data_IF_069927896481
#
_entry.id   IF_069927896481
#
_cell.length_a   1.000
_cell.length_b   1.000
_cell.length_c   1.000
_cell.angle_alpha   90.00
_cell.angle_beta   90.00
_cell.angle_gamma   90.00
#
_symmetry.space_group_name_H-M   'P 1'
#
loop_
_entity.id
_entity.type
_entity.pdbx_description
1 polymer ?
#
# COMPACT_ATOMS: atom_id res chain seq x y z
N UNK A 1 34.95 22.92 41.59
CA UNK A 1 35.73 22.43 40.08
C UNK A 1 36.20 21.20 40.63
N UNK A 2 34.69 19.84 39.66
CA UNK A 2 35.38 18.65 38.79
C UNK A 2 35.85 17.35 40.24
N UNK A 3 35.30 16.45 40.84
CA UNK A 3 34.55 15.37 39.86
C UNK A 3 35.49 14.37 40.13
N UNK A 4 35.20 12.91 40.56
CA UNK A 4 34.07 11.85 40.25
C UNK A 4 34.83 11.13 39.47
N UNK A 5 35.41 9.88 39.60
CA UNK A 5 35.16 8.08 40.00
C UNK A 5 34.01 7.45 38.64
N UNK A 6 35.03 6.20 38.47
CA UNK A 6 34.36 5.45 37.49
C UNK A 6 35.33 4.36 37.46
N UNK A 7 35.32 2.91 38.57
CA UNK A 7 35.77 1.44 37.74
C UNK A 7 34.60 -0.08 37.73
N UNK A 8 34.51 -0.09 36.90
CA UNK A 8 33.74 -1.00 36.58
C UNK A 8 33.90 -2.48 37.11
N UNK A 9 33.04 -3.82 37.33
CA UNK A 9 33.37 -4.82 37.74
C UNK A 9 32.22 -5.82 36.84
N UNK A 10 32.91 -6.52 36.03
CA UNK A 10 32.26 -8.02 36.00
C UNK A 10 31.63 -8.67 36.73
N UNK A 11 30.21 -9.51 36.64
CA UNK A 11 30.25 -10.55 37.31
C UNK A 11 29.24 -11.64 36.21
N UNK A 12 29.27 -12.72 35.97
CA UNK A 12 29.20 -14.40 35.43
C UNK A 12 28.19 -15.55 36.02
N UNK A 13 27.35 -15.95 35.65
CA UNK A 13 26.71 -16.85 35.92
C UNK A 13 25.12 -16.51 37.00
N UNK A 14 23.98 -17.57 36.42
CA UNK A 14 23.28 -18.09 36.04
C UNK A 14 21.86 -18.89 36.61
N UNK A 15 21.01 -19.59 35.60
CA UNK A 15 19.52 -19.88 35.44
C UNK A 15 18.75 -20.36 36.76
N UNK A 16 17.64 -19.55 36.25
CA UNK A 16 16.46 -20.71 37.33
C UNK A 16 15.07 -20.36 35.94
N UNK A 17 14.73 -21.63 36.85
CA UNK A 17 12.99 -22.20 36.37
C UNK A 17 11.73 -22.37 37.28
N UNK A 18 10.92 -21.92 35.77
CA UNK A 18 9.57 -22.79 35.84
C UNK A 18 8.68 -22.41 37.36
N UNK A 19 7.30 -22.39 37.64
CA UNK A 19 6.29 -22.92 36.69
C UNK A 19 4.55 -22.56 36.69
N UNK A 20 4.09 -22.74 35.85
CA UNK A 20 2.81 -22.93 35.59
C UNK A 20 1.79 -21.52 35.35
N UNK A 21 0.78 -21.94 34.86
CA UNK A 21 -0.60 -21.04 34.13
C UNK A 21 -0.69 -21.39 33.15
N UNK A 22 -1.44 -22.53 32.25
CA UNK A 22 -2.15 -21.82 30.94
C UNK A 22 -3.30 -21.11 30.97
N UNK A 23 -3.10 -20.17 29.59
CA UNK A 23 -4.30 -19.74 29.37
C UNK A 23 -4.21 -20.09 27.48
N UNK A 24 -5.62 -20.80 27.55
CA UNK A 24 -5.90 -21.61 25.60
C UNK A 24 -5.60 -20.46 24.76
N UNK A 25 -5.03 -21.03 23.33
CA UNK A 25 -5.02 -20.48 22.50
C UNK A 25 -6.04 -20.82 21.82
N UNK A 26 -7.28 -19.60 21.46
CA UNK A 26 -8.81 -19.48 21.06
C UNK A 26 -8.19 -20.76 19.85
N UNK A 27 -9.19 -21.87 19.69
CA UNK A 27 -9.24 -23.02 18.32
C UNK A 27 -9.57 -22.14 17.30
N UNK A 28 -8.75 -22.53 16.21
CA UNK A 28 -9.51 -22.44 14.93
C UNK A 28 -10.77 -22.37 14.59
N UNK A 29 -11.57 -21.24 13.88
CA UNK A 29 -12.60 -20.76 13.64
C UNK A 29 -13.10 -22.46 12.67
N UNK A 30 -13.85 -22.95 12.74
CA UNK A 30 -15.04 -24.15 12.29
C UNK A 30 -15.73 -23.39 11.17
N UNK A 31 -15.53 -23.30 9.80
CA UNK A 31 -16.01 -23.00 8.59
C UNK A 31 -17.27 -23.44 8.29
N UNK A 32 -17.95 -23.99 9.19
CA UNK A 32 -19.24 -24.54 9.15
C UNK A 32 -20.69 -24.09 9.24
N UNK A 33 -20.21 -23.10 10.39
CA UNK A 33 -21.95 -22.10 10.65
C UNK A 33 -21.76 -20.74 10.30
N UNK A 34 -22.55 -20.38 9.22
CA UNK A 34 -23.15 -19.41 8.96
C UNK A 34 -24.02 -19.57 7.59
N UNK A 35 -25.03 -19.74 7.34
CA UNK A 35 -25.69 -19.82 6.07
C UNK A 35 -26.02 -18.70 5.90
N UNK A 36 -25.55 -18.30 4.73
CA UNK A 36 -26.03 -17.29 3.51
C UNK A 36 -25.46 -18.04 2.31
N UNK A 37 -26.35 -17.84 1.17
CA UNK A 37 -26.60 -18.11 -0.16
C UNK A 37 -24.89 -18.29 -1.12
N UNK A 38 -25.27 -18.75 -1.77
CA UNK A 38 -24.29 -18.73 -3.05
C UNK A 38 -24.06 -17.77 -3.37
N UNK A 39 -23.15 -16.60 -3.64
CA UNK A 39 -23.28 -15.49 -4.54
C UNK A 39 -22.90 -16.10 -5.87
N UNK A 40 -24.04 -15.87 -7.04
CA UNK A 40 -24.30 -16.18 -8.60
C UNK A 40 -23.09 -16.30 -8.96
N UNK A 41 -23.10 -16.60 -10.10
CA UNK A 41 -21.79 -16.20 -11.01
C UNK A 41 -22.06 -15.31 -11.93
N UNK A 42 -21.29 -13.79 -11.84
CA UNK A 42 -21.65 -13.00 -12.85
C UNK A 42 -20.25 -13.20 -13.89
N UNK A 43 -20.35 -13.80 -14.95
CA UNK A 43 -20.11 -13.94 -16.05
C UNK A 43 -21.24 -14.82 -16.93
N UNK A 44 -22.16 -13.67 -17.58
CA UNK A 44 -22.58 -14.22 -18.40
C UNK A 44 -21.93 -14.03 -19.83
N UNK A 45 -22.15 -15.34 -20.71
CA UNK A 45 -21.16 -15.00 -21.51
C UNK A 45 -21.56 -14.20 -23.02
N UNK A 46 -20.56 -13.59 -23.48
CA UNK A 46 -20.83 -12.93 -24.47
C UNK A 46 -19.95 -13.78 -25.74
N UNK A 47 -21.09 -14.51 -25.93
CA UNK A 47 -20.92 -15.25 -27.61
C UNK A 47 -20.08 -14.02 -28.57
N UNK A 48 -19.10 -13.54 -29.35
CA UNK A 48 -18.78 -13.30 -30.33
C UNK A 48 -17.41 -13.30 -30.55
N UNK A 49 -17.58 -13.90 -31.39
CA UNK A 49 -16.74 -14.13 -32.62
C UNK A 49 -15.52 -12.46 -32.70
N UNK A 50 -14.58 -12.12 -31.92
CA UNK A 50 -13.86 -11.34 -32.55
C UNK A 50 -12.26 -11.74 -32.54
N UNK A 51 -11.89 -12.12 -33.37
CA UNK A 51 -10.67 -12.48 -34.04
C UNK A 51 -9.77 -12.34 -32.88
N UNK A 52 -8.75 -13.38 -32.38
CA UNK A 52 -7.25 -13.32 -32.74
C UNK A 52 -6.37 -11.67 -32.51
N UNK A 53 -6.71 -10.85 -32.01
CA UNK A 53 -5.95 -9.86 -32.70
C UNK A 53 -5.21 -9.10 -31.56
N UNK A 54 -3.91 -10.03 -31.94
CA UNK A 54 -2.28 -9.59 -31.67
C UNK A 54 -1.72 -9.28 -30.55
N UNK A 55 -1.51 -9.98 -29.34
CA UNK A 55 -0.43 -10.13 -28.49
C UNK A 55 0.42 -9.48 -29.69
N UNK A 56 0.63 -7.93 -29.69
CA UNK A 56 2.02 -8.04 -29.97
C UNK A 56 2.87 -8.48 -29.42
N UNK A 57 4.35 -9.13 -30.02
CA UNK A 57 5.77 -9.59 -29.50
C UNK A 57 5.43 -7.68 -28.44
N UNK A 58 5.75 -8.48 -27.08
CA UNK A 58 6.75 -7.85 -26.24
C UNK A 58 8.52 -7.40 -26.50
N UNK A 59 7.86 -7.42 -28.00
CA UNK A 59 9.90 -6.22 -28.15
C UNK A 59 9.98 -5.10 -26.85
N UNK A 60 11.28 -5.64 -26.43
CA UNK A 60 11.53 -5.55 -24.93
C UNK A 60 11.82 -3.71 -24.87
N UNK A 61 10.53 -3.34 -24.90
CA UNK A 61 10.47 -2.00 -24.39
C UNK A 61 11.16 -1.27 -23.71
N UNK A 62 12.13 -0.65 -23.49
CA UNK A 62 13.17 -0.02 -22.81
C UNK A 62 12.59 0.61 -21.81
N UNK A 63 12.84 0.46 -20.29
CA UNK A 63 12.28 2.03 -19.11
C UNK A 63 13.31 3.24 -19.96
N UNK A 64 12.23 4.90 -20.10
CA UNK A 64 13.21 5.66 -20.45
C UNK A 64 13.02 6.64 -18.69
N UNK A 65 14.01 7.00 -18.78
CA UNK A 65 13.82 8.56 -17.32
C UNK A 65 15.08 7.55 -16.61
N UNK A 66 14.04 8.51 -15.26
CA UNK A 66 15.10 7.82 -13.97
C UNK A 66 14.32 7.45 -13.08
N UNK A 67 14.82 6.18 -12.91
CA UNK A 67 14.06 5.29 -12.46
C UNK A 67 14.56 4.66 -11.10
N UNK A 68 15.83 5.00 -10.95
CA UNK A 68 16.53 5.14 -9.28
C UNK A 68 15.93 6.24 -8.53
N UNK A 69 16.66 5.94 -7.33
CA UNK A 69 16.22 7.29 -6.20
C UNK A 69 17.55 7.66 -5.58
N UNK A 70 17.73 9.25 -5.00
CA UNK A 70 18.69 9.31 -4.17
C UNK A 70 18.80 8.84 -3.07
N UNK A 71 17.64 8.77 -2.51
CA UNK A 71 17.36 8.27 -1.04
C UNK A 71 16.05 7.16 -1.47
N UNK A 72 16.33 6.28 -2.08
CA UNK A 72 15.46 5.18 -1.82
C UNK A 72 15.09 4.39 0.00
N UNK A 73 13.31 4.44 -0.23
CA UNK A 73 13.03 3.39 1.24
C UNK A 73 12.62 2.28 0.69
N UNK A 74 12.19 1.86 -0.80
CA UNK A 74 12.29 0.84 -0.93
C UNK A 74 12.72 0.82 -2.69
N UNK A 75 13.51 -0.59 -2.73
CA UNK A 75 13.90 -0.55 -4.10
C UNK A 75 13.27 -1.72 -4.52
N UNK A 76 13.26 -2.27 -6.54
CA UNK A 76 12.39 -2.86 -6.82
C UNK A 76 13.82 -3.51 -8.34
N UNK A 77 14.25 -4.90 -8.50
CA UNK A 77 15.05 -4.54 -9.10
C UNK A 77 14.89 -6.43 -10.08
N UNK A 78 14.43 -5.87 -11.30
CA UNK A 78 13.97 -6.83 -12.30
C UNK A 78 12.52 -7.92 -11.86
N UNK A 79 11.78 -6.79 -11.64
CA UNK A 79 10.27 -7.76 -10.90
C UNK A 79 9.70 -8.29 -11.67
N UNK A 80 9.38 -9.66 -11.59
CA UNK A 80 8.76 -10.60 -12.88
C UNK A 80 7.14 -10.94 -12.01
N UNK A 81 6.30 -10.82 -12.40
CA UNK A 81 4.77 -11.41 -11.33
C UNK A 81 4.29 -12.16 -12.74
N UNK A 82 4.00 -13.08 -12.41
CA UNK A 82 3.22 -14.22 -13.22
C UNK A 82 2.16 -14.39 -12.86
N UNK A 83 1.06 -14.94 -13.25
CA UNK A 83 -0.40 -15.45 -12.67
C UNK A 83 -0.37 -16.93 -14.07
N UNK A 84 -0.12 -18.29 -13.52
CA UNK A 84 0.21 -19.47 -14.16
C UNK A 84 1.07 -19.26 -15.35
N UNK A 85 0.24 -18.95 -16.37
CA UNK A 85 0.97 -19.16 -17.78
C UNK A 85 1.02 -17.44 -18.58
N UNK A 86 0.33 -17.09 -17.64
CA UNK A 86 0.33 -15.17 -17.78
C UNK A 86 0.94 -14.55 -16.95
N UNK A 87 2.28 -13.73 -17.80
CA UNK A 87 2.64 -13.06 -17.04
C UNK A 87 2.03 -11.40 -16.63
N UNK A 88 2.22 -10.63 -15.53
CA UNK A 88 1.70 -9.45 -15.31
C UNK A 88 2.36 -8.54 -15.40
N UNK A 89 3.27 -8.07 -15.13
CA UNK A 89 4.25 -7.71 -14.63
C UNK A 89 5.99 -8.53 -15.05
N UNK A 90 6.33 -7.41 -16.30
CA UNK A 90 7.62 -8.21 -16.81
C UNK A 90 8.59 -7.48 -16.81
N UNK A 91 9.91 -7.30 -16.31
CA UNK A 91 11.26 -7.16 -15.74
C UNK A 91 11.23 -5.41 -15.27
N UNK A 92 10.49 -5.38 -14.12
CA UNK A 92 10.32 -4.18 -13.66
C UNK A 92 11.54 -3.58 -13.10
N UNK A 93 11.76 -2.66 -13.04
CA UNK A 93 13.09 -1.80 -12.17
C UNK A 93 13.23 -0.13 -12.04
N UNK A 94 12.69 -0.40 -10.65
CA UNK A 94 12.49 1.19 -9.94
C UNK A 94 12.82 1.39 -8.25
N UNK A 95 12.65 2.58 -8.24
CA UNK A 95 13.12 2.65 -7.00
C UNK A 95 12.04 3.94 -5.89
N UNK A 96 11.27 3.53 -4.88
CA UNK A 96 10.51 4.24 -4.25
C UNK A 96 11.30 5.20 -3.13
N UNK A 97 11.36 6.51 -3.79
CA UNK A 97 12.13 7.65 -2.77
C UNK A 97 11.29 7.65 -1.24
N UNK A 98 12.56 8.09 -0.48
CA UNK A 98 11.97 8.75 0.82
C UNK A 98 11.02 10.10 1.35
N UNK A 99 9.98 10.69 1.74
CA UNK A 99 9.27 11.77 1.80
C UNK A 99 9.26 12.17 0.62
N UNK A 100 8.25 11.39 -0.18
CA UNK A 100 7.31 11.50 -1.77
C UNK A 100 6.70 10.89 -2.40
N UNK A 101 5.69 11.40 -3.00
CA UNK A 101 4.72 10.58 -3.59
C UNK A 101 5.43 10.11 -5.07
N UNK A 102 4.87 8.77 -5.34
CA UNK A 102 5.35 8.05 -6.38
C UNK A 102 3.99 7.74 -7.07
N UNK A 103 3.65 8.34 -8.45
CA UNK A 103 1.92 7.93 -8.77
C UNK A 103 2.55 6.88 -10.03
N UNK A 104 1.69 5.82 -9.72
CA UNK A 104 1.59 4.73 -11.04
C UNK A 104 0.63 4.92 -11.94
N UNK A 105 0.80 5.08 -13.06
CA UNK A 105 -0.40 5.59 -14.40
C UNK A 105 -0.34 4.97 -15.40
N UNK A 106 -1.53 4.05 -15.95
CA UNK A 106 -1.31 3.73 -17.47
C UNK A 106 -2.49 2.73 -17.10
N UNK A 107 -3.06 2.42 -18.72
CA UNK A 107 -4.57 1.52 -18.98
C UNK A 107 -5.08 0.53 -18.23
N UNK A 108 -6.21 0.62 -18.23
CA UNK A 108 -6.59 -0.61 -17.51
C UNK A 108 -5.97 -1.74 -17.69
N UNK A 109 -5.82 -2.79 -16.96
CA UNK A 109 -4.73 -4.09 -17.08
C UNK A 109 -3.61 -4.22 -17.38
N UNK A 110 -2.96 -3.12 -17.21
CA UNK A 110 -1.14 -2.83 -18.05
C UNK A 110 -0.69 -3.38 -16.58
N UNK A 111 -0.76 -4.03 -15.29
CA UNK A 111 -0.42 -4.40 -14.18
C UNK A 111 -0.21 -3.82 -12.83
N UNK A 112 -0.89 -2.23 -12.89
CA UNK A 112 -0.58 -1.47 -12.08
C UNK A 112 -0.96 -1.61 -10.33
N UNK A 113 -2.00 -2.54 -10.19
CA UNK A 113 -2.56 -3.07 -8.85
C UNK A 113 -1.61 -3.98 -8.33
N UNK A 114 -1.48 -5.09 -9.52
CA UNK A 114 -0.07 -6.33 -9.34
C UNK A 114 0.90 -5.72 -9.02
N UNK A 115 1.48 -4.75 -9.46
CA UNK A 115 2.70 -4.66 -9.33
C UNK A 115 2.81 -3.51 -7.72
N UNK A 116 1.97 -3.17 -7.70
CA UNK A 116 1.22 -2.48 -5.74
C UNK A 116 1.35 -3.57 -4.83
N UNK A 117 0.46 -4.50 -5.23
CA UNK A 117 0.66 -5.60 -4.05
C UNK A 117 1.51 -6.68 -3.75
N UNK A 118 3.10 -6.37 -4.93
CA UNK A 118 3.82 -7.24 -4.51
C UNK A 118 4.81 -6.58 -3.56
N UNK A 119 4.59 -5.14 -3.23
CA UNK A 119 5.37 -4.42 -2.48
C UNK A 119 5.19 -4.74 -0.80
N UNK A 120 3.66 -4.67 -0.74
CA UNK A 120 3.17 -5.73 0.50
C UNK A 120 3.39 -7.29 0.54
N UNK A 121 3.85 -7.60 -0.40
CA UNK A 121 3.25 -9.63 -0.47
C UNK A 121 1.45 -9.66 -0.25
N UNK A 122 0.66 -8.97 -0.94
CA UNK A 122 -0.72 -9.36 -0.93
C UNK A 122 -0.46 -10.05 -1.84
N UNK A 123 0.31 -10.41 -3.10
CA UNK A 123 0.02 -11.25 -4.39
C UNK A 123 0.60 -12.68 -3.59
N UNK A 124 0.85 -13.27 -2.66
CA UNK A 124 1.65 -14.25 -2.05
C UNK A 124 -0.31 -15.11 -1.53
N UNK A 125 -1.43 -14.40 -1.44
CA UNK A 125 -2.46 -14.99 -0.97
C UNK A 125 -3.57 -15.58 -2.54
N UNK A 126 -2.65 -14.91 -3.67
CA UNK A 126 -3.24 -15.22 -4.48
C UNK A 126 -2.79 -16.69 -5.65
N UNK A 127 -4.11 -17.51 -5.92
CA UNK A 127 -3.59 -18.87 -6.38
C UNK A 127 -2.96 -18.67 -7.49
N UNK A 128 -1.68 -19.40 -7.77
CA UNK A 128 -0.84 -19.35 -9.29
C UNK A 128 0.17 -18.29 -9.19
N UNK A 129 -0.03 -17.13 -8.21
CA UNK A 129 1.00 -16.34 -8.23
C UNK A 129 2.52 -16.74 -8.19
N UNK A 130 3.34 -16.13 -8.70
CA UNK A 130 4.37 -15.80 -8.61
C UNK A 130 5.54 -15.14 -9.06
N UNK A 131 6.13 -14.42 -7.76
CA UNK A 131 7.21 -13.10 -8.12
C UNK A 131 8.57 -13.55 -8.09
N UNK A 132 8.90 -13.12 -9.02
CA UNK A 132 10.42 -13.55 -9.28
C UNK A 132 10.99 -11.54 -9.10
N UNK A 133 12.64 -11.92 -9.09
CA UNK A 133 13.11 -10.79 -8.84
C UNK A 133 13.69 -10.37 -7.34
N UNK A 134 13.68 -8.69 -7.30
CA UNK A 134 13.93 -8.76 -5.89
C UNK A 134 13.45 -7.25 -5.48
N UNK A 135 12.46 -7.19 -4.10
CA UNK A 135 12.23 -6.27 -3.39
C UNK A 135 12.28 -6.03 -2.24
N UNK A 136 13.38 -4.83 -1.67
CA UNK A 136 14.05 -4.71 -0.88
C UNK A 136 13.23 -3.21 0.15
N UNK A 137 12.92 -3.39 1.33
CA UNK A 137 12.62 -2.12 2.03
C UNK A 137 14.13 -1.33 3.06
N UNK A 138 14.17 -0.48 2.93
CA UNK A 138 15.47 -0.34 3.70
C UNK A 138 16.84 -1.43 3.25
N UNK A 139 16.87 -1.81 2.21
CA UNK A 139 18.33 -2.53 2.60
C UNK A 139 17.86 -4.10 2.50
N UNK A 140 16.35 -4.53 3.00
CA UNK A 140 16.15 -6.02 3.10
C UNK A 140 15.16 -6.75 2.01
N UNK A 141 15.69 -7.70 1.80
CA UNK A 141 14.77 -8.42 1.16
C UNK A 141 13.38 -8.42 1.65
N UNK A 142 12.19 -8.28 1.08
CA UNK A 142 11.01 -8.90 1.81
C UNK A 142 10.48 -9.99 1.40
N UNK A 143 10.81 -10.71 0.28
CA UNK A 143 10.56 -11.90 -0.14
C UNK A 143 11.49 -13.14 0.50
N UNK A 144 12.70 -12.41 1.74
CA UNK A 144 13.49 -14.08 1.62
C UNK A 144 12.56 -14.39 2.95
N UNK A 145 13.19 -15.95 3.04
CA UNK A 145 12.69 -17.11 3.62
C UNK A 145 12.41 -16.86 4.75
N UNK A 146 13.17 -16.27 6.01
CA UNK A 146 13.45 -15.71 6.96
C UNK A 146 12.52 -14.03 7.37
N UNK A 147 11.97 -13.83 6.82
CA UNK A 147 11.01 -12.55 6.93
C UNK A 147 9.25 -12.66 7.26
N UNK A 148 8.97 -12.36 8.23
CA UNK A 148 7.46 -12.27 8.40
C UNK A 148 6.85 -11.43 7.87
N UNK A 149 5.59 -11.95 7.08
CA UNK A 149 4.88 -11.21 6.29
C UNK A 149 4.09 -10.31 7.11
N UNK A 150 3.84 -10.63 8.77
CA UNK A 150 3.07 -9.78 8.91
C UNK A 150 3.40 -8.60 9.45
N UNK A 151 4.90 -8.19 9.53
CA UNK A 151 5.95 -7.46 9.91
C UNK A 151 6.22 -6.51 8.33
N UNK A 152 6.39 -7.24 7.27
CA UNK A 152 6.40 -6.60 6.31
C UNK A 152 4.99 -5.96 5.93
N UNK A 153 3.93 -6.24 6.43
CA UNK A 153 2.67 -5.59 6.36
C UNK A 153 2.28 -4.70 7.15
N UNK A 154 3.07 -4.52 8.39
CA UNK A 154 2.95 -3.60 9.08
C UNK A 154 3.63 -2.60 8.76
N UNK A 155 5.04 -2.37 7.94
CA UNK A 155 5.76 -1.68 7.17
C UNK A 155 5.60 -0.85 6.30
N UNK A 156 4.35 -1.97 5.81
CA UNK A 156 3.94 -1.15 3.99
C UNK A 156 2.38 -1.34 4.21
N UNK A 157 1.90 -0.21 4.63
CA UNK A 157 0.52 0.06 4.98
C UNK A 157 0.04 0.02 3.46
N UNK A 158 -1.33 -0.46 3.48
CA UNK A 158 -2.08 -0.43 2.06
C UNK A 158 -3.79 0.20 2.26
N UNK A 159 -3.82 1.13 1.35
CA UNK A 159 -5.17 1.61 1.74
C UNK A 159 -6.07 1.29 -0.24
N UNK A 160 -7.19 1.10 -0.09
CA UNK A 160 -7.83 0.64 -1.22
C UNK A 160 -8.75 1.09 -1.82
N UNK A 161 -9.39 0.81 -3.45
CA UNK A 161 -10.05 2.07 -3.68
C UNK A 161 -11.63 2.14 -3.13
N UNK A 162 -11.96 0.78 -2.73
CA UNK A 162 -12.85 1.04 -1.68
C UNK A 162 -12.91 0.82 -0.29
N UNK A 163 -13.15 1.74 0.08
CA UNK A 163 -13.08 1.76 1.81
C UNK A 163 -13.79 0.48 2.66
N UNK A 164 -12.59 -0.09 3.02
CA UNK A 164 -13.24 -1.09 4.14
C UNK A 164 -12.86 -1.22 5.13
N UNK A 165 -13.69 -0.30 6.08
CA UNK A 165 -13.49 -0.29 7.46
C UNK A 165 -14.02 -1.47 7.92
N UNK A 166 -13.60 -2.10 9.18
CA UNK A 166 -14.28 -2.90 10.10
C UNK A 166 -15.38 -2.90 10.52
N UNK A 167 -16.52 -3.78 10.86
CA UNK A 167 -17.84 -4.05 11.31
C UNK A 167 -17.44 -3.42 12.96
N UNK A 168 -17.05 -2.85 13.02
CA UNK A 168 -16.48 -2.39 14.54
C UNK A 168 -16.31 -1.01 14.65
N UNK A 169 -16.35 -0.47 15.88
CA UNK A 169 -16.13 1.26 16.38
C UNK A 169 -15.17 1.97 15.34
N UNK A 170 -15.28 3.52 15.13
CA UNK A 170 -14.28 3.94 14.71
C UNK A 170 -13.00 3.62 15.39
N UNK A 171 -12.97 3.73 16.96
CA UNK A 171 -11.71 4.09 17.95
C UNK A 171 -11.03 2.29 17.51
N UNK A 172 -11.78 1.39 17.43
CA UNK A 172 -11.46 0.18 16.93
C UNK A 172 -10.84 -0.40 15.98
N UNK A 173 -11.48 0.31 14.77
CA UNK A 173 -10.79 0.46 13.62
C UNK A 173 -9.14 0.86 13.30
N UNK A 174 -8.93 2.15 14.43
CA UNK A 174 -7.94 2.61 14.17
C UNK A 174 -7.06 1.74 15.36
N UNK A 175 -7.18 1.80 16.09
CA UNK A 175 -6.14 1.18 17.63
C UNK A 175 -5.66 -0.97 17.18
N UNK A 176 -6.34 -1.34 16.13
CA UNK A 176 -6.79 -2.69 16.06
C UNK A 176 -4.99 -2.99 15.29
N UNK A 177 -4.50 -2.52 14.35
CA UNK A 177 -3.42 -3.25 14.58
C UNK A 177 -2.25 -2.39 15.38
N UNK A 178 -2.15 -1.43 15.80
CA UNK A 178 -1.36 -1.40 17.15
C UNK A 178 -1.64 -2.16 18.24
N UNK A 179 -2.51 -2.27 18.37
CA UNK A 179 -2.80 -3.52 19.76
C UNK A 179 -1.75 -5.05 19.29
N UNK A 180 -1.90 -5.59 18.21
CA UNK A 180 -1.81 -7.08 17.87
C UNK A 180 0.20 -6.54 17.73
N UNK A 181 0.34 -5.31 17.15
CA UNK A 181 1.85 -4.91 17.05
C UNK A 181 2.48 -4.52 18.62
N UNK A 182 1.61 -4.34 19.77
CA UNK A 182 2.01 -4.21 20.94
C UNK A 182 1.99 -2.65 21.39
N UNK A 183 1.74 -1.96 20.52
CA UNK A 183 2.08 -0.47 20.44
C UNK A 183 1.19 0.49 21.40
N UNK A 184 0.01 -0.80 21.86
CA UNK A 184 -1.15 -0.03 22.72
C UNK A 184 -1.14 -0.86 24.35
N UNK A 185 -0.24 -0.52 24.96
CA UNK A 185 -0.08 -1.25 25.71
C UNK A 185 -1.06 -0.75 26.86
N UNK A 186 -1.68 0.08 27.30
CA UNK A 186 -2.37 0.65 28.11
C UNK A 186 -3.27 1.47 27.33
N UNK A 187 -4.53 2.04 28.23
CA UNK A 187 -5.67 2.74 27.72
C UNK A 187 -5.38 4.39 27.24
N UNK A 188 -4.23 5.05 27.78
CA UNK A 188 -3.94 6.11 27.50
C UNK A 188 -3.19 6.32 26.09
N UNK A 189 -2.25 5.32 26.10
CA UNK A 189 -1.12 5.48 24.85
C UNK A 189 -2.25 4.73 23.78
N UNK A 190 -3.63 4.49 23.82
CA UNK A 190 -4.29 3.83 23.08
C UNK A 190 -5.20 4.89 22.84
N UNK A 191 -5.41 5.71 23.35
CA UNK A 191 -6.69 7.02 23.05
C UNK A 191 -5.51 8.02 22.02
N UNK A 192 -4.43 8.19 22.90
CA UNK A 192 -3.26 9.32 21.92
C UNK A 192 -2.76 8.95 20.52
N UNK A 193 -2.87 7.15 20.29
CA UNK A 193 -2.74 6.53 19.39
C UNK A 193 -3.66 6.79 17.94
N UNK A 194 -5.38 6.42 18.70
CA UNK A 194 -6.02 6.98 17.87
C UNK A 194 -6.47 8.41 17.83
N UNK A 195 -6.50 9.83 18.91
CA UNK A 195 -6.70 10.72 18.58
C UNK A 195 -5.94 11.36 17.24
N UNK A 196 -3.99 11.12 17.43
CA UNK A 196 -3.28 11.58 16.73
C UNK A 196 -3.31 10.95 15.15
N UNK A 197 -3.68 9.48 15.00
CA UNK A 197 -4.01 8.99 13.74
C UNK A 197 -5.20 9.81 13.26
N UNK A 198 -6.69 9.66 13.58
CA UNK A 198 -7.71 10.75 13.23
C UNK A 198 -7.18 12.15 13.46
N UNK A 199 -6.57 12.86 13.49
CA UNK A 199 -6.20 14.12 12.94
C UNK A 199 -5.23 14.37 12.06
N UNK A 200 -4.56 13.34 12.08
CA UNK A 200 -3.87 13.37 10.78
C UNK A 200 -3.97 12.91 9.64
N UNK A 201 -5.28 11.86 9.61
CA UNK A 201 -6.08 11.90 8.76
C UNK A 201 -7.31 12.76 8.66
N UNK A 202 -7.16 14.03 9.04
CA UNK A 202 -7.80 15.15 9.09
C UNK A 202 -9.62 14.86 9.48
N UNK A 203 -9.92 13.85 10.22
CA UNK A 203 -11.13 12.76 10.24
C UNK A 203 -11.75 13.31 12.34
N UNK A 204 -10.31 13.64 12.52
CA UNK A 204 -10.90 13.54 14.25
C UNK A 204 -11.84 14.56 14.67
N UNK A 205 -11.86 15.91 14.30
CA UNK A 205 -13.14 16.77 14.02
C UNK A 205 -14.26 16.60 14.13
N UNK A 206 -14.46 15.60 13.09
CA UNK A 206 -16.16 15.05 12.65
C UNK A 206 -16.54 13.71 13.67
N UNK A 207 -15.45 13.05 13.81
CA UNK A 207 -15.86 11.81 15.11
C UNK A 207 -15.77 11.42 16.09
N UNK A 208 -14.88 12.45 16.83
CA UNK A 208 -14.16 12.91 18.44
C UNK A 208 -15.53 12.40 19.20
N UNK A 209 -16.83 12.78 18.70
CA UNK A 209 -17.93 12.88 20.09
C UNK A 209 -18.30 11.21 19.65
N UNK A 210 -17.97 10.64 18.87
CA UNK A 210 -18.65 9.44 18.35
C UNK A 210 -18.02 8.02 17.88
N UNK A 211 -16.64 8.05 19.08
CA UNK A 211 -15.93 7.02 18.88
C UNK A 211 -16.29 5.43 19.07
N UNK A 212 -17.10 5.07 19.51
CA UNK A 212 -17.66 4.10 19.69
C UNK A 212 -18.84 3.53 18.46
N UNK A 213 -19.58 4.44 17.69
CA UNK A 213 -20.23 4.31 16.17
C UNK A 213 -19.21 3.35 15.45
N UNK A 214 -20.12 2.59 14.70
CA UNK A 214 -19.05 1.86 14.00
C UNK A 214 -18.74 2.67 12.44
N UNK A 215 -17.90 1.65 12.07
CA UNK A 215 -16.84 3.18 11.48
C UNK A 215 -17.48 2.96 9.66
N UNK A 216 -18.62 1.89 9.59
CA UNK A 216 -19.41 1.84 8.29
C UNK A 216 -20.51 2.63 8.16
N UNK A 217 -20.60 3.07 9.36
CA UNK A 217 -21.94 4.33 9.50
C UNK A 217 -21.36 5.80 8.66
N UNK A 218 -19.79 6.22 8.52
CA UNK A 218 -19.66 7.24 7.95
C UNK A 218 -19.77 7.50 7.02
N UNK A 219 -20.07 8.41 5.67
CA UNK A 219 -19.31 8.73 5.02
C UNK A 219 -18.52 8.01 3.84
N UNK A 220 -18.43 7.70 2.62
CA UNK A 220 -17.55 7.26 1.69
C UNK A 220 -16.17 7.89 2.15
N UNK A 221 -16.00 9.51 1.75
CA UNK A 221 -14.77 10.24 1.89
C UNK A 221 -14.29 9.97 3.24
N UNK A 222 -15.56 9.94 4.47
CA UNK A 222 -14.62 9.73 6.23
C UNK A 222 -14.33 8.03 6.24
N UNK A 223 -15.02 6.99 5.30
CA UNK A 223 -14.82 5.73 5.91
C UNK A 223 -13.43 5.76 4.99
N UNK A 224 -12.96 6.33 3.90
CA UNK A 224 -11.87 6.39 3.40
C UNK A 224 -10.61 7.19 4.45
N UNK A 225 -10.75 8.70 4.64
CA UNK A 225 -9.99 8.75 5.85
C UNK A 225 -9.96 8.19 6.67
N UNK A 226 -10.84 7.19 7.50
CA UNK A 226 -10.79 6.39 8.62
C UNK A 226 -9.59 4.97 8.04
N UNK A 227 -9.86 4.58 7.15
CA UNK A 227 -8.70 3.52 5.96
C UNK A 227 -7.40 4.03 6.59
N UNK A 228 -7.39 5.19 6.07
CA UNK A 228 -5.91 6.34 6.03
C UNK A 228 -5.33 6.12 7.75
N UNK A 229 -6.53 6.82 8.09
CA UNK A 229 -5.71 6.76 10.27
C UNK A 229 -5.54 5.37 10.16
N UNK A 230 -6.06 3.84 9.91
CA UNK A 230 -5.82 2.92 10.08
C UNK A 230 -4.58 2.40 9.82
N UNK A 231 -4.17 3.13 8.91
CA UNK A 231 -3.31 2.56 7.50
C UNK A 231 -1.21 3.81 8.35
N UNK A 232 -2.41 5.03 9.26
CA UNK A 232 -1.07 4.92 9.28
C UNK A 232 -0.50 5.02 10.98
N UNK A 233 -1.80 4.34 11.66
CA UNK A 233 -1.47 4.14 13.14
C UNK A 233 -0.31 3.60 13.66
N UNK A 234 -0.27 2.72 12.92
CA UNK A 234 0.68 1.54 13.31
C UNK A 234 3.03 2.33 12.71
N UNK A 235 2.46 3.64 12.31
CA UNK A 235 3.95 4.25 11.36
C UNK A 235 4.26 3.90 10.28
N UNK A 236 4.00 3.08 9.56
CA UNK A 236 4.31 2.18 8.53
C UNK A 236 5.63 3.41 8.06
N UNK A 237 6.32 2.34 7.13
CA UNK A 237 7.49 3.23 6.35
C UNK A 237 7.17 3.57 4.83
N UNK A 238 5.98 2.86 4.48
CA UNK A 238 5.38 2.95 2.73
C UNK A 238 4.39 3.14 3.14
N UNK A 239 3.73 3.88 2.60
CA UNK A 239 2.07 3.72 2.66
C UNK A 239 1.64 3.42 1.16
N UNK A 240 0.49 2.71 0.87
CA UNK A 240 0.46 2.25 -0.94
C UNK A 240 -1.03 2.64 -1.19
N UNK A 241 -1.23 3.18 -2.01
CA UNK A 241 -3.02 3.74 -1.97
C UNK A 241 -3.46 2.98 -3.89
N UNK A 242 -4.29 2.35 -3.59
CA UNK A 242 -4.76 1.68 -5.23
C UNK A 242 -6.08 2.35 -5.21
N UNK A 243 -5.81 3.62 -5.71
CA UNK A 243 -7.16 4.54 -6.55
C UNK A 243 -8.51 5.18 -5.15
N UNK A 244 -6.59 6.23 -4.61
CA UNK A 244 -7.77 6.39 -3.49
C UNK A 244 -8.80 7.57 -3.23
N UNK A 245 -9.14 7.73 -4.77
CA UNK A 245 -10.52 8.88 -4.69
C UNK A 245 -11.43 8.64 -5.72
N UNK A 246 -11.15 7.42 -6.47
CA UNK A 246 -11.89 6.93 -7.59
C UNK A 246 -13.36 7.51 -7.21
N UNK A 247 -14.19 6.30 -5.82
CA UNK A 247 -15.15 6.76 -5.70
C UNK A 247 -15.92 7.58 -4.91
N UNK A 248 -15.32 8.70 -4.65
CA UNK A 248 -15.67 9.54 -4.01
C UNK A 248 -15.58 11.10 -4.73
N UNK A 249 -16.75 11.97 -3.83
CA UNK A 249 -17.09 13.58 -4.72
C UNK A 249 -15.99 14.43 -4.45
N UNK A 250 -15.85 15.09 -5.42
CA UNK A 250 -14.67 15.95 -5.38
C UNK A 250 -14.35 17.18 -4.04
N UNK A 251 -15.32 17.78 -3.21
CA UNK A 251 -14.94 18.05 -2.12
C UNK A 251 -14.15 17.05 -0.82
N UNK A 252 -14.52 15.90 -1.34
CA UNK A 252 -13.89 14.41 -0.23
C UNK A 252 -12.90 14.22 -0.98
N UNK A 253 -12.47 13.91 -2.44
CA UNK A 253 -10.76 14.01 -3.25
C UNK A 253 -10.24 15.49 -2.94
N UNK A 254 -10.47 16.46 -3.08
CA UNK A 254 -9.74 17.35 -2.39
C UNK A 254 -9.36 17.03 -1.20
N UNK A 255 -9.78 16.82 -0.25
CA UNK A 255 -9.35 16.57 0.93
C UNK A 255 -8.26 15.41 1.23
N UNK A 256 -8.78 14.33 0.47
CA UNK A 256 -7.67 13.36 0.49
C UNK A 256 -6.48 13.93 -0.19
N UNK A 257 -6.31 14.46 -1.44
CA UNK A 257 -5.47 14.88 -1.95
C UNK A 257 -4.35 15.66 -0.78
N UNK A 258 -4.83 16.99 -0.59
CA UNK A 258 -4.39 17.59 0.87
C UNK A 258 -3.46 16.79 2.00
N UNK A 259 -4.28 16.07 2.03
CA UNK A 259 -3.97 15.09 3.51
C UNK A 259 -3.01 13.92 2.77
N UNK A 260 -2.48 13.61 1.42
CA UNK A 260 -1.29 12.72 0.87
C UNK A 260 -0.42 14.27 1.00
N UNK A 261 -0.22 14.90 0.41
CA UNK A 261 0.29 16.44 0.60
C UNK A 261 1.13 16.06 1.83
N UNK A 262 -0.06 16.38 2.80
CA UNK A 262 0.78 16.44 4.53
C UNK A 262 1.52 15.26 4.62
N UNK A 263 0.87 14.37 4.42
CA UNK A 263 1.72 12.91 4.84
C UNK A 263 2.83 12.33 4.06
N UNK A 264 2.88 12.98 2.92
CA UNK A 264 4.16 12.92 2.44
C UNK A 264 5.91 13.46 2.73
N UNK A 265 5.32 14.54 3.90
CA UNK A 265 6.68 14.85 4.81
C UNK A 265 7.21 13.74 5.42
N UNK A 266 6.37 12.55 5.96
CA UNK A 266 6.47 11.62 7.00
C UNK A 266 7.00 10.38 6.40
N UNK A 267 6.70 9.92 4.94
CA UNK A 267 6.13 8.60 4.18
C UNK A 267 6.62 8.86 3.05
N UNK A 268 6.93 7.59 2.58
CA UNK A 268 7.27 7.14 1.37
C UNK A 268 5.78 6.43 0.82
N UNK A 269 5.30 7.41 0.01
CA UNK A 269 4.22 7.50 -0.86
C UNK A 269 3.78 6.69 -1.91
N UNK A 270 3.08 5.31 -2.32
CA UNK A 270 2.87 4.39 -3.20
C UNK A 270 1.40 5.09 -4.08
N UNK A 271 1.06 5.47 -5.38
CA UNK A 271 -0.24 6.11 -5.66
C UNK A 271 -0.70 5.45 -6.83
N UNK A 272 -1.75 4.41 -7.09
CA UNK A 272 -1.66 3.93 -8.56
C UNK A 272 -3.33 4.69 -8.85
N UNK A 273 -3.04 5.56 -9.74
CA UNK A 273 -4.41 5.94 -10.32
C UNK A 273 -4.57 6.23 -11.87
N UNK A 274 -5.95 5.94 -12.52
CA UNK A 274 -6.71 6.11 -13.77
C UNK A 274 -6.63 8.14 -14.26
N UNK A 275 -6.77 8.97 -12.79
CA UNK A 275 -7.12 10.25 -12.78
C UNK A 275 -5.41 10.94 -13.15
N UNK A 276 -5.07 11.51 -14.30
CA UNK A 276 -4.10 12.18 -14.62
C UNK A 276 -4.09 13.22 -13.95
N UNK A 277 -5.37 14.24 -13.82
CA UNK A 277 -5.22 15.08 -13.13
C UNK A 277 -4.81 14.89 -11.72
N UNK A 278 -5.22 14.04 -10.62
CA UNK A 278 -4.73 13.42 -9.44
C UNK A 278 -3.00 13.33 -9.30
N UNK A 279 -2.89 12.84 -9.98
CA UNK A 279 -1.62 12.07 -10.36
C UNK A 279 -0.52 13.77 -10.42
N UNK A 280 -0.75 14.36 -11.49
CA UNK A 280 -0.19 15.49 -11.75
C UNK A 280 -0.48 16.48 -10.56
N UNK A 281 -1.42 16.29 -9.81
CA UNK A 281 -1.35 17.26 -8.33
C UNK A 281 -0.74 16.99 -7.22
N UNK A 282 -0.53 15.59 -7.10
CA UNK A 282 -0.06 14.59 -5.76
C UNK A 282 1.33 14.46 -5.72
N UNK A 283 2.19 13.90 -7.01
CA UNK A 283 2.65 12.96 -7.18
C UNK A 283 4.62 13.79 -7.57
N UNK A 284 5.28 13.74 -6.89
CA UNK A 284 6.75 14.26 -7.30
C UNK A 284 7.38 13.17 -8.32
N UNK A 285 6.97 11.84 -8.21
CA UNK A 285 7.47 11.28 -9.32
C UNK A 285 6.24 10.34 -10.20
N UNK A 286 6.45 10.33 -11.26
CA UNK A 286 5.32 9.03 -12.00
C UNK A 286 6.22 8.54 -12.83
N UNK A 287 5.29 6.75 -13.04
CA UNK A 287 5.92 5.75 -13.68
C UNK A 287 4.33 5.32 -14.06
N UNK A 288 4.80 5.36 -15.84
CA UNK A 288 3.98 5.30 -16.80
C UNK A 288 3.99 3.73 -17.19
N UNK A 289 3.05 2.83 -16.69
CA UNK A 289 3.03 1.19 -17.11
C UNK A 289 2.00 0.87 -18.23
N UNK A 290 2.23 0.22 -19.26
CA UNK A 290 1.94 -0.41 -20.50
C UNK A 290 2.09 -1.94 -20.37
N UNK A 291 0.77 -2.70 -20.42
CA UNK A 291 1.17 -4.23 -20.82
C UNK A 291 2.37 -5.20 -20.25
N UNK A 292 2.35 -4.37 -18.81
CA UNK A 292 3.31 -5.74 -17.97
C UNK A 292 4.92 -4.35 -17.74
N UNK A 293 4.62 -3.64 -18.76
CA UNK A 293 5.90 -2.81 -18.63
C UNK A 293 6.39 -1.63 -18.41
N UNK A 294 6.92 -1.48 -17.17
CA UNK A 294 7.69 -0.01 -17.03
C UNK A 294 8.14 1.03 -18.23
N UNK A 295 7.26 1.92 -18.68
CA UNK A 295 7.45 2.54 -20.22
C UNK A 295 8.11 3.81 -19.85
N UNK A 296 8.37 4.78 -18.87
CA UNK A 296 8.66 5.30 -18.58
C UNK A 296 8.71 6.62 -17.08
N UNK A 297 9.74 6.43 -16.21
CA UNK A 297 9.98 6.81 -15.03
C UNK A 297 10.63 8.35 -14.90
N UNK A 298 10.25 9.27 -13.97
CA UNK A 298 10.70 10.46 -13.78
C UNK A 298 9.74 11.57 -13.20
N UNK A 299 10.16 12.79 -12.83
CA UNK A 299 9.68 14.07 -12.32
C UNK A 299 8.33 14.10 -13.06
N UNK A 300 7.11 14.48 -12.45
CA UNK A 300 5.68 14.41 -12.34
C UNK A 300 6.03 15.33 -13.44
N UNK A 301 6.35 16.85 -13.07
CA UNK A 301 6.23 17.87 -14.17
C UNK A 301 7.26 17.26 -15.92
N UNK A 302 8.12 16.69 -15.56
CA UNK A 302 8.68 16.22 -16.88
C UNK A 302 7.72 15.70 -17.76
N UNK A 303 7.53 14.25 -17.07
CA UNK A 303 6.15 13.29 -17.48
C UNK A 303 4.99 14.14 -18.38
N UNK A 304 4.33 14.82 -17.69
CA UNK A 304 2.90 15.24 -17.91
C UNK A 304 3.55 16.59 -19.14
N UNK A 305 4.73 17.22 -19.35
CA UNK A 305 4.89 18.51 -20.04
C UNK A 305 5.77 18.25 -21.06
N UNK A 306 6.74 17.56 -21.54
CA UNK A 306 7.87 16.90 -22.13
C UNK A 306 8.04 15.42 -22.15
N UNK A 307 6.89 14.01 -22.15
CA UNK A 307 7.13 12.74 -22.32
C UNK A 307 8.30 12.42 -23.02
N UNK A 308 9.31 11.65 -22.27
CA UNK A 308 10.72 11.00 -23.40
C UNK A 308 10.07 9.77 -24.24
N UNK A 309 9.20 9.17 -23.72
CA UNK A 309 8.41 8.26 -24.46
C UNK A 309 7.30 8.46 -25.32
N UNK A 310 6.93 7.79 -26.86
CA UNK A 310 6.28 8.10 -27.47
C UNK A 310 4.78 7.63 -26.90
N UNK A 311 4.98 6.82 -26.48
CA UNK A 311 4.10 5.88 -25.47
C UNK A 311 3.04 6.61 -24.24
N UNK A 312 3.82 7.39 -23.91
CA UNK A 312 3.52 8.00 -22.49
C UNK A 312 2.78 9.26 -22.97
N UNK A 313 3.07 9.79 -24.09
CA UNK A 313 2.70 11.38 -24.44
C UNK A 313 1.26 10.93 -24.92
N UNK A 314 1.59 10.15 -25.97
CA UNK A 314 -0.11 9.56 -26.40
C UNK A 314 -0.96 9.46 -25.26
N UNK A 315 -0.49 8.58 -24.28
CA UNK A 315 -1.39 8.39 -22.98
C UNK A 315 -1.96 9.55 -22.72
N UNK A 316 -1.26 10.48 -22.05
CA UNK A 316 -1.49 12.01 -21.46
C UNK A 316 -2.11 13.11 -22.06
N UNK A 317 -2.16 12.82 -23.79
CA UNK A 317 -2.43 13.43 -24.47
C UNK A 317 -4.12 12.75 -25.12
N UNK A 318 -4.41 11.73 -24.59
CA UNK A 318 -5.71 11.01 -24.79
C UNK A 318 -5.60 10.55 -26.50
N UNK A 319 -4.69 10.27 -26.69
CA UNK A 319 -4.56 9.58 -28.26
C UNK A 319 -4.49 8.35 -28.28
N UNK A 320 -5.24 7.52 -27.16
CA UNK A 320 -5.32 6.36 -27.18
C UNK A 320 -6.31 5.84 -27.52
N UNK A 321 -6.10 4.94 -28.99
CA UNK A 321 -7.28 4.76 -29.96
C UNK A 321 -6.91 3.86 -30.84
#
# INVERSE_FOLDING_TARGET
MNTMFGQARMLHVAPRSNPIGGVGVPPAIDPSIGGMEKPAPACASISGNSSDEGIAKRDARPTVGEVYSKTPRMTVRNLDVDFGAKRAIENVTLDIGTTEVTAIIGPSGCGKSTFLRSLNRMNDTIDGCRVSGEIRLDGEDIYARSVDVVEVRARVGMVFQKPNPFPKSIFDNVIYAPRIHGMAPDKATAEEIVQTSLEKAGLWKEVKDRLTQPGTALSGGQQQRLCIARAISVRPEVILMDEPCSALDPIATARIEELIDELRENYAIVIVTHSMQQAARVSQRTAYFHLGDLIEMGETRQIFTDPRHKLTGDYITGRFG
#
